data_IF_617597916503
#
_entry.id   IF_617597916503
#
_cell.length_a   1.000
_cell.length_b   1.000
_cell.length_c   1.000
_cell.angle_alpha   90.00
_cell.angle_beta   90.00
_cell.angle_gamma   90.00
#
_symmetry.space_group_name_H-M   'P 1'
#
loop_
_entity.id
_entity.type
_entity.pdbx_description
1 polymer ?
#
# COMPACT_ATOMS: atom_id res chain seq x y z
N UNK A 1 25.95 -25.32 9.41
CA UNK A 1 25.42 -24.49 10.62
C UNK A 1 23.88 -24.40 10.78
N UNK A 2 23.20 -24.15 11.94
CA UNK A 2 21.50 -23.71 11.57
C UNK A 2 21.97 -22.53 11.41
N UNK A 3 20.50 -21.82 10.52
CA UNK A 3 20.14 -20.71 10.84
C UNK A 3 19.65 -20.49 12.35
N UNK A 4 19.74 -18.72 13.18
CA UNK A 4 19.03 -18.76 14.27
C UNK A 4 18.26 -17.33 13.96
N UNK A 5 17.61 -17.15 12.84
CA UNK A 5 16.29 -16.55 12.34
C UNK A 5 15.04 -17.53 12.15
N UNK A 6 14.13 -17.02 12.00
CA UNK A 6 13.05 -17.84 11.49
C UNK A 6 12.91 -17.74 10.06
N UNK A 7 13.44 -18.66 9.60
CA UNK A 7 13.51 -18.93 7.43
C UNK A 7 11.82 -19.12 7.16
N UNK A 8 10.97 -19.55 7.72
CA UNK A 8 8.98 -19.39 7.31
C UNK A 8 8.84 -17.44 7.27
N UNK A 9 9.23 -16.81 8.28
CA UNK A 9 8.59 -15.77 8.85
C UNK A 9 9.37 -14.63 7.86
N UNK A 10 10.71 -14.92 7.51
CA UNK A 10 11.96 -14.18 6.63
C UNK A 10 11.31 -14.30 5.09
N UNK A 11 11.10 -15.26 4.71
CA UNK A 11 10.82 -15.67 3.91
C UNK A 11 9.49 -14.73 3.37
N UNK A 12 8.87 -15.08 4.22
CA UNK A 12 6.93 -14.40 3.78
C UNK A 12 7.50 -12.65 3.66
N UNK A 13 8.62 -11.85 4.60
CA UNK A 13 8.90 -10.84 4.75
C UNK A 13 9.35 -10.82 3.43
N UNK A 14 10.55 -10.85 2.89
CA UNK A 14 11.26 -11.06 1.67
C UNK A 14 10.17 -11.27 0.38
N UNK A 15 9.19 -12.04 0.61
CA UNK A 15 8.14 -12.27 -0.28
C UNK A 15 7.39 -10.73 -0.56
N UNK A 16 6.66 -10.23 0.51
CA UNK A 16 5.67 -8.84 0.74
C UNK A 16 6.65 -7.81 -0.24
N UNK A 17 7.81 -7.90 0.43
CA UNK A 17 8.75 -6.40 0.15
C UNK A 17 8.92 -6.46 -1.89
N UNK A 18 9.38 -7.87 -2.18
CA UNK A 18 9.49 -8.23 -3.52
C UNK A 18 8.10 -7.57 -4.57
N UNK A 19 7.21 -8.65 -4.21
CA UNK A 19 5.51 -8.61 -4.52
C UNK A 19 4.95 -7.35 -4.29
N UNK A 20 5.78 -6.42 -3.39
CA UNK A 20 4.63 -5.02 -3.32
C UNK A 20 5.55 -4.40 -4.33
N UNK A 21 6.56 -4.80 -5.36
CA UNK A 21 6.54 -3.77 -5.93
C UNK A 21 7.23 -2.52 -6.07
N UNK A 22 7.33 -2.20 -4.59
CA UNK A 22 8.02 -0.72 -4.54
C UNK A 22 9.37 -0.42 -4.14
N UNK A 23 9.82 -1.67 -4.23
CA UNK A 23 11.31 -1.47 -3.95
C UNK A 23 12.32 -2.02 -5.23
N UNK A 24 13.37 -1.61 -5.03
CA UNK A 24 14.37 -1.78 -6.12
C UNK A 24 15.14 -2.97 -5.54
N UNK A 25 15.46 -4.29 -6.56
CA UNK A 25 15.83 -5.25 -6.17
C UNK A 25 17.12 -5.43 -5.03
N UNK A 26 17.80 -4.43 -5.19
CA UNK A 26 19.08 -4.22 -4.37
C UNK A 26 18.93 -3.87 -2.94
N UNK A 27 17.98 -3.59 -3.12
CA UNK A 27 17.61 -2.89 -1.18
C UNK A 27 17.06 -4.01 -0.46
N UNK A 28 16.12 -4.75 -1.07
CA UNK A 28 15.45 -5.69 -0.19
C UNK A 28 15.89 -6.38 0.75
N UNK A 29 17.67 -6.77 0.34
CA UNK A 29 18.67 -7.72 1.48
C UNK A 29 18.59 -6.35 2.69
N UNK A 30 19.14 -5.17 2.31
CA UNK A 30 19.47 -4.62 3.66
C UNK A 30 18.03 -4.11 4.15
N UNK A 31 16.71 -4.08 3.42
CA UNK A 31 15.59 -3.93 4.25
C UNK A 31 15.25 -5.15 4.95
N UNK A 32 15.56 -6.27 4.66
CA UNK A 32 15.60 -7.10 5.81
C UNK A 32 16.39 -7.18 6.89
N UNK A 33 17.67 -7.37 6.83
CA UNK A 33 18.99 -7.22 7.74
C UNK A 33 18.90 -6.26 8.38
N UNK A 34 18.75 -4.92 8.31
CA UNK A 34 18.72 -3.61 8.40
C UNK A 34 17.36 -2.82 9.66
N UNK A 35 16.12 -3.22 8.67
CA UNK A 35 14.62 -2.25 9.08
C UNK A 35 13.92 -3.63 9.71
N UNK A 36 13.92 -4.98 9.21
CA UNK A 36 12.86 -6.33 9.54
C UNK A 36 13.82 -7.21 10.97
N UNK A 37 15.18 -7.50 10.65
CA UNK A 37 15.83 -8.28 11.28
C UNK A 37 16.80 -7.31 12.48
N UNK A 38 17.75 -7.61 13.69
CA UNK A 38 18.73 -6.70 13.93
C UNK A 38 19.37 -7.35 13.56
N UNK A 39 20.32 -6.10 12.92
CA UNK A 39 21.90 -6.44 12.36
C UNK A 39 22.87 -7.20 13.36
N UNK A 40 22.74 -7.04 14.50
CA UNK A 40 23.63 -7.62 15.43
C UNK A 40 23.22 -9.04 15.91
N UNK A 41 21.77 -9.19 15.87
CA UNK A 41 21.53 -10.69 16.28
C UNK A 41 21.28 -11.82 15.14
N UNK A 42 22.13 -11.38 13.85
CA UNK A 42 21.79 -11.94 12.58
C UNK A 42 23.38 -12.55 12.32
N UNK A 43 23.68 -14.07 12.12
CA UNK A 43 24.99 -14.41 11.84
C UNK A 43 25.00 -14.19 10.22
N UNK A 44 26.55 -14.46 9.59
CA UNK A 44 26.92 -14.69 8.42
C UNK A 44 25.97 -15.19 7.89
N UNK A 45 25.77 -16.53 8.12
CA UNK A 45 24.85 -17.63 7.55
C UNK A 45 23.71 -17.45 7.24
N UNK A 46 22.99 -16.57 8.30
CA UNK A 46 21.56 -15.79 8.11
C UNK A 46 21.63 -15.09 6.76
N UNK A 47 22.29 -14.28 6.84
CA UNK A 47 23.28 -13.19 6.07
C UNK A 47 23.04 -13.72 4.58
N UNK A 48 24.19 -14.80 4.27
CA UNK A 48 24.12 -15.37 3.17
C UNK A 48 22.49 -15.66 2.36
N UNK A 49 21.86 -16.61 3.84
CA UNK A 49 20.72 -16.84 3.07
C UNK A 49 19.68 -15.75 3.01
N UNK A 50 19.34 -14.85 3.44
CA UNK A 50 18.48 -13.81 3.25
C UNK A 50 18.88 -13.80 1.63
N UNK A 51 20.18 -12.89 1.65
CA UNK A 51 20.79 -13.10 0.15
C UNK A 51 20.24 -13.35 -0.94
N UNK A 52 20.42 -15.14 -1.09
CA UNK A 52 19.88 -15.78 -1.76
C UNK A 52 18.67 -15.68 -2.08
N UNK A 53 17.35 -16.01 -0.48
CA UNK A 53 16.22 -15.72 -0.86
C UNK A 53 15.72 -14.72 -1.55
N UNK A 54 16.39 -13.05 -1.17
CA UNK A 54 16.11 -12.57 -1.93
C UNK A 54 16.48 -12.32 -3.15
N UNK A 55 17.02 -12.58 -3.77
CA UNK A 55 17.80 -12.84 -5.16
C UNK A 55 16.37 -13.83 -5.60
N UNK A 56 16.28 -15.27 -4.91
CA UNK A 56 15.36 -15.64 -5.76
C UNK A 56 14.27 -14.95 -5.95
N UNK A 57 13.73 -14.57 -5.17
CA UNK A 57 12.33 -14.10 -4.88
C UNK A 57 12.18 -12.75 -5.95
N UNK A 58 13.25 -12.19 -6.55
CA UNK A 58 13.46 -11.15 -7.33
C UNK A 58 13.32 -11.83 -8.70
N UNK A 59 14.14 -12.63 -9.10
CA UNK A 59 14.34 -13.46 -10.21
C UNK A 59 12.60 -14.28 -10.48
N UNK A 60 12.10 -14.31 -9.22
CA UNK A 60 10.46 -15.10 -9.67
C UNK A 60 9.88 -14.23 -9.98
N UNK A 61 9.70 -13.30 -9.12
CA UNK A 61 9.04 -12.11 -9.79
C UNK A 61 8.96 -10.97 -11.17
N UNK A 62 11.06 -11.32 -11.97
CA UNK A 62 11.00 -10.70 -12.79
C UNK A 62 10.14 -11.86 -13.77
N UNK A 63 9.92 -12.91 -13.99
CA UNK A 63 9.98 -13.74 -14.28
C UNK A 63 8.31 -14.06 -14.91
N UNK A 64 7.63 -13.64 -13.83
CA UNK A 64 6.39 -13.59 -13.51
C UNK A 64 5.80 -12.06 -14.53
N UNK A 65 6.56 -11.07 -13.95
CA UNK A 65 6.30 -9.41 -15.14
C UNK A 65 6.08 -9.84 -16.13
N UNK A 66 7.09 -10.49 -16.79
CA UNK A 66 7.12 -10.90 -17.99
C UNK A 66 5.82 -11.06 -19.00
N UNK A 67 5.19 -11.81 -17.92
CA UNK A 67 3.59 -12.95 -18.76
C UNK A 67 2.36 -11.82 -18.13
N UNK A 68 2.38 -10.79 -17.41
CA UNK A 68 1.93 -9.72 -16.96
C UNK A 68 0.70 -8.64 -18.01
N UNK A 69 -0.57 -8.46 -18.17
CA UNK A 69 -1.05 -7.48 -19.39
C UNK A 69 -0.39 -6.52 -19.50
N UNK A 70 -0.14 -5.56 -20.28
CA UNK A 70 0.39 -4.38 -20.51
C UNK A 70 -0.14 -3.59 -19.01
N UNK A 71 -2.10 -3.64 -18.55
CA UNK A 71 -2.63 -2.68 -17.72
C UNK A 71 -2.83 -4.19 -16.76
N UNK A 72 -2.20 -3.88 -15.68
CA UNK A 72 -2.31 -4.63 -14.35
C UNK A 72 -3.40 -3.75 -13.68
N UNK A 73 -4.13 -5.10 -12.41
CA UNK A 73 -4.43 -4.15 -11.26
C UNK A 73 -4.19 -3.01 -10.59
N UNK A 74 -2.97 -2.99 -10.28
CA UNK A 74 -2.05 -1.69 -9.82
C UNK A 74 -2.10 -0.79 -10.85
N UNK A 75 -2.05 -1.01 -12.07
CA UNK A 75 -2.46 0.16 -12.93
C UNK A 75 -3.93 0.59 -13.04
N UNK A 76 -5.07 0.09 -12.65
CA UNK A 76 -6.11 0.83 -12.54
C UNK A 76 -6.48 0.93 -11.49
N UNK A 77 -6.03 0.57 -10.58
CA UNK A 77 -5.72 0.90 -9.06
C UNK A 77 -5.49 2.39 -9.18
N UNK A 78 -4.36 2.45 -9.89
CA UNK A 78 -3.39 3.70 -9.77
C UNK A 78 -4.36 5.50 -10.63
N UNK A 79 -4.76 4.82 -11.64
CA UNK A 79 -5.80 5.50 -12.43
C UNK A 79 -6.71 6.07 -11.46
N UNK A 80 -7.70 5.06 -10.73
CA UNK A 80 -8.71 5.85 -9.66
C UNK A 80 -7.71 6.97 -8.70
N UNK A 81 -6.51 6.53 -7.80
CA UNK A 81 -6.06 7.16 -7.26
C UNK A 81 -5.39 8.80 -7.58
N UNK A 82 -5.53 8.81 -9.03
CA UNK A 82 -4.97 9.87 -9.82
C UNK A 82 -6.02 10.58 -10.03
N UNK A 83 -7.32 10.13 -10.44
CA UNK A 83 -8.59 10.42 -10.54
C UNK A 83 -8.85 11.65 -9.18
N UNK A 84 -9.07 10.47 -8.13
CA UNK A 84 -9.27 11.14 -6.67
C UNK A 84 -8.81 12.47 -6.47
N UNK A 85 -7.17 12.30 -6.68
CA UNK A 85 -6.09 13.48 -6.67
C UNK A 85 -6.61 14.41 -7.46
N UNK A 86 -7.58 14.38 -8.90
CA UNK A 86 -8.34 15.14 -9.47
C UNK A 86 -9.49 16.03 -9.06
N UNK A 87 -10.12 15.28 -8.19
CA UNK A 87 -11.15 15.54 -7.77
C UNK A 87 -11.25 16.39 -6.24
N UNK A 88 -9.57 16.30 -5.62
CA UNK A 88 -9.09 17.27 -4.56
C UNK A 88 -9.48 16.35 -3.48
N UNK A 89 -9.01 15.01 -3.62
CA UNK A 89 -9.01 13.70 -2.47
C UNK A 89 -7.41 13.50 -2.42
N UNK A 90 -6.95 13.35 -1.18
CA UNK A 90 -5.66 13.33 -1.13
C UNK A 90 -5.82 11.66 -1.10
N UNK A 91 -4.92 11.57 -2.27
CA UNK A 91 -5.03 10.04 -2.46
C UNK A 91 -3.60 9.62 -2.26
N UNK A 92 -3.42 8.76 -1.54
CA UNK A 92 -1.64 7.96 -0.91
C UNK A 92 -1.62 6.74 -1.46
N UNK A 93 -0.56 6.34 -1.91
CA UNK A 93 -0.08 5.02 -2.02
C UNK A 93 0.99 4.63 -1.20
N UNK A 94 0.57 3.45 -0.07
CA UNK A 94 1.34 3.51 1.09
C UNK A 94 1.82 4.22 2.31
N UNK A 95 0.70 4.81 2.36
CA UNK A 95 1.25 6.09 3.25
C UNK A 95 1.34 5.32 4.87
N UNK A 96 2.93 5.43 5.64
CA UNK A 96 2.86 4.80 6.58
C UNK A 96 2.76 3.77 6.60
N UNK A 97 3.23 2.73 7.92
CA UNK A 97 3.58 1.79 8.48
C UNK A 97 1.87 1.59 8.79
N UNK A 98 1.44 2.52 9.60
CA UNK A 98 0.03 2.50 10.63
C UNK A 98 -0.61 2.89 9.85
N UNK A 99 -2.04 2.95 10.50
CA UNK A 99 -3.50 4.19 10.42
C UNK A 99 -3.02 5.05 10.90
N UNK A 100 -2.52 5.58 11.95
CA UNK A 100 -1.96 6.75 12.33
C UNK A 100 -1.08 7.48 11.59
N UNK A 101 0.19 6.57 11.11
CA UNK A 101 1.25 7.52 10.47
C UNK A 101 0.66 7.34 8.83
N UNK A 102 -0.15 7.20 8.02
CA UNK A 102 -0.90 7.26 7.13
C UNK A 102 -1.97 9.10 7.57
N UNK A 103 -2.63 8.48 8.57
CA UNK A 103 -3.40 10.25 9.10
C UNK A 103 -2.35 11.45 9.11
N UNK A 104 -1.01 11.30 9.69
CA UNK A 104 -0.21 12.12 9.92
C UNK A 104 0.59 12.50 8.17
N UNK A 105 0.63 11.80 6.99
CA UNK A 105 0.80 11.66 6.18
C UNK A 105 0.15 12.50 5.43
N UNK A 106 -1.59 11.97 5.21
CA UNK A 106 -2.48 13.08 5.10
C UNK A 106 -2.34 14.45 5.50
N UNK A 107 -2.57 14.59 6.93
CA UNK A 107 -2.04 15.96 7.57
C UNK A 107 -1.25 17.05 6.68
N UNK A 108 -0.04 16.24 6.46
CA UNK A 108 1.21 17.25 6.08
C UNK A 108 1.43 17.42 4.83
N UNK A 109 0.33 16.56 3.89
CA UNK A 109 0.13 16.84 2.33
C UNK A 109 -0.73 17.72 2.33
N UNK A 110 -2.06 17.71 3.04
CA UNK A 110 -3.19 18.84 3.42
C UNK A 110 -2.51 20.52 3.99
N UNK A 111 -1.30 20.42 4.89
CA UNK A 111 -0.56 21.38 5.48
C UNK A 111 -0.06 22.41 4.26
N UNK A 112 0.94 21.30 3.04
CA UNK A 112 1.71 21.86 2.39
C UNK A 112 0.95 22.17 1.30
N UNK A 113 -0.58 21.69 0.84
CA UNK A 113 -1.24 22.41 -0.01
C UNK A 113 -1.93 23.64 0.42
N UNK A 114 -1.67 24.25 0.99
CA UNK A 114 -2.40 25.09 1.51
C UNK A 114 -3.68 25.24 2.33
N UNK A 115 -3.55 24.17 3.48
CA UNK A 115 -4.67 23.79 4.54
C UNK A 115 -6.49 24.36 3.67
N UNK A 116 -6.83 24.66 4.56
CA UNK A 116 -8.27 25.38 4.45
C UNK A 116 -8.63 26.10 2.95
N UNK A 117 -7.34 26.61 2.26
CA UNK A 117 -7.56 27.34 1.25
C UNK A 117 -6.86 26.53 -0.02
N UNK A 118 -6.72 25.27 0.22
CA UNK A 118 -6.05 24.30 -0.93
C UNK A 118 -7.70 23.31 -1.45
N UNK A 119 -8.48 23.58 -1.01
CA UNK A 119 -10.14 23.23 -1.64
C UNK A 119 -10.09 21.28 -1.29
N UNK A 120 -9.01 20.83 -0.70
CA UNK A 120 -9.34 19.42 -0.75
C UNK A 120 -10.40 19.02 0.41
N UNK A 121 -10.80 18.34 -0.15
CA UNK A 121 -12.50 17.49 0.41
C UNK A 121 -12.16 16.49 1.09
N UNK A 122 -11.24 15.26 0.95
CA UNK A 122 -11.38 14.40 1.89
C UNK A 122 -10.09 13.92 1.43
N UNK A 123 -9.77 12.53 2.21
CA UNK A 123 -8.42 11.26 1.53
C UNK A 123 -8.96 10.27 1.98
N UNK A 124 -8.04 9.44 0.94
CA UNK A 124 -8.03 8.10 0.65
C UNK A 124 -6.68 7.41 0.68
N UNK A 125 -6.23 6.36 1.38
CA UNK A 125 -4.86 5.80 1.76
C UNK A 125 -4.68 4.64 2.14
N UNK A 126 -3.92 3.96 1.67
CA UNK A 126 -3.25 2.29 2.48
C UNK A 126 -1.90 2.39 3.06
N UNK A 127 -1.86 1.91 3.82
CA UNK A 127 -0.50 1.57 4.69
C UNK A 127 0.54 0.56 4.38
N UNK A 128 1.47 0.22 4.82
CA UNK A 128 2.25 -0.84 4.74
C UNK A 128 1.83 -2.31 4.99
N UNK A 129 0.76 -2.29 5.90
CA UNK A 129 0.54 -3.46 6.42
C UNK A 129 -1.15 -4.16 5.61
N UNK A 130 -1.77 -2.70 5.06
CA UNK A 130 -2.75 -3.70 4.07
C UNK A 130 -2.22 -3.78 2.85
N UNK A 131 -1.03 -3.43 2.17
CA UNK A 131 -0.19 -3.63 0.68
C UNK A 131 0.75 -5.37 0.93
N UNK A 132 0.61 -5.23 2.69
CA UNK A 132 1.31 -6.63 2.65
C UNK A 132 0.03 -7.42 2.33
N UNK A 133 -1.35 -7.22 3.18
CA UNK A 133 -2.09 -8.08 3.17
C UNK A 133 -2.75 -8.32 1.73
N UNK A 134 -2.65 -7.40 0.71
CA UNK A 134 -3.46 -7.04 -0.40
C UNK A 134 -2.30 -7.97 -1.47
N UNK A 135 -0.80 -7.85 -1.40
CA UNK A 135 0.26 -8.64 -1.64
C UNK A 135 0.25 -10.09 -1.90
N UNK A 136 -0.62 -10.72 -0.48
CA UNK A 136 -0.71 -11.86 -0.28
C UNK A 136 -2.11 -12.84 -0.50
N UNK A 137 -3.21 -11.65 -1.19
CA UNK A 137 -4.69 -12.46 -0.80
C UNK A 137 -5.60 -11.22 -1.81
N UNK A 138 -5.14 -10.48 -2.44
CA UNK A 138 -5.56 -9.56 -3.65
C UNK A 138 -6.77 -8.57 -3.17
N UNK A 139 -6.56 -8.91 -1.52
CA UNK A 139 -8.03 -7.89 -0.51
C UNK A 139 -6.72 -6.30 -0.01
N UNK A 140 -7.37 -5.15 -1.16
CA UNK A 140 -6.76 -4.40 -0.11
C UNK A 140 -7.57 -3.36 0.51
N UNK A 141 -7.57 -2.48 1.64
CA UNK A 141 -8.32 -2.27 2.34
C UNK A 141 -8.15 -0.85 2.75
N UNK A 142 -8.67 0.28 2.44
CA UNK A 142 -8.75 2.08 2.24
C UNK A 142 -8.97 2.46 3.39
N UNK A 143 -8.62 3.16 3.78
CA UNK A 143 -8.75 4.19 4.95
C UNK A 143 -9.04 5.58 4.20
N UNK A 144 -10.30 6.14 4.90
CA UNK A 144 -10.40 7.20 3.87
C UNK A 144 -11.47 8.55 5.21
N UNK A 145 -11.47 9.52 4.57
CA UNK A 145 -12.16 10.58 5.50
C UNK A 145 -12.52 11.83 4.99
N UNK A 146 -13.42 12.51 5.16
CA UNK A 146 -14.04 14.22 4.68
C UNK A 146 -13.35 15.35 4.85
N UNK A 147 -11.73 14.65 5.12
CA UNK A 147 -10.78 15.73 5.20
C UNK A 147 -10.87 16.54 6.82
N UNK A 148 -10.56 17.59 6.57
CA UNK A 148 -10.14 18.41 8.02
C UNK A 148 -11.61 19.94 7.68
N UNK A 149 -12.17 19.16 7.71
CA UNK A 149 -13.67 19.93 8.39
C UNK A 149 -13.60 20.32 9.80
N UNK A 150 -13.48 21.26 10.83
CA UNK A 150 -13.40 21.18 12.12
C UNK A 150 -15.41 20.49 12.72
N UNK A 151 -15.91 21.10 11.79
CA UNK A 151 -17.45 20.65 12.57
C UNK A 151 -17.75 19.21 12.03
N UNK A 152 -17.89 18.17 13.13
CA UNK A 152 -17.96 16.60 12.93
C UNK A 152 -19.14 16.52 12.27
N UNK A 153 -20.41 16.62 12.55
CA UNK A 153 -21.26 16.33 11.97
C UNK A 153 -21.24 16.75 10.58
N UNK A 154 -20.75 18.26 9.95
CA UNK A 154 -20.40 17.92 8.32
C UNK A 154 -18.99 17.31 7.65
N UNK A 155 -17.91 16.83 8.84
CA UNK A 155 -17.21 15.90 8.28
C UNK A 155 -17.65 14.84 8.34
N UNK A 156 -18.64 14.04 8.98
CA UNK A 156 -19.02 12.46 9.16
C UNK A 156 -19.74 12.46 7.85
N UNK A 157 -21.25 13.60 7.32
CA UNK A 157 -21.94 13.83 6.34
C UNK A 157 -20.38 13.31 4.97
N UNK A 158 -19.73 14.37 5.26
CA UNK A 158 -18.51 14.35 3.65
C UNK A 158 -17.86 13.41 3.94
N UNK A 159 -17.30 12.04 4.67
CA UNK A 159 -17.00 11.09 4.89
C UNK A 159 -17.72 10.14 4.04
N UNK A 160 -19.29 10.15 4.15
CA UNK A 160 -19.80 8.94 3.56
C UNK A 160 -19.44 9.55 2.36
N UNK A 161 -19.82 11.02 1.88
CA UNK A 161 -20.17 11.11 0.24
C UNK A 161 -18.39 11.11 -0.42
N UNK A 162 -16.98 10.56 0.17
CA UNK A 162 -16.21 10.44 0.02
C UNK A 162 -16.20 9.31 -0.25
N UNK A 163 -16.57 8.23 0.38
CA UNK A 163 -16.48 6.93 0.76
C UNK A 163 -17.34 6.14 -0.75
N UNK A 164 -18.49 6.78 -0.88
CA UNK A 164 -18.95 6.18 -1.60
C UNK A 164 -18.58 6.93 -2.93
N UNK A 165 -17.91 7.80 -3.39
CA UNK A 165 -17.15 8.26 -3.87
C UNK A 165 -16.01 7.29 -4.48
N UNK A 166 -15.43 6.81 -3.41
CA UNK A 166 -14.27 5.89 -3.52
C UNK A 166 -14.98 4.55 -4.41
N UNK A 167 -15.74 3.86 -3.79
CA UNK A 167 -16.43 2.71 -4.24
C UNK A 167 -17.21 2.70 -5.68
N UNK A 168 -17.46 4.16 -6.13
CA UNK A 168 -17.67 4.30 -7.33
C UNK A 168 -16.53 4.31 -8.11
N UNK A 169 -16.01 4.88 -7.93
CA UNK A 169 -14.73 4.30 -8.77
C UNK A 169 -13.63 3.26 -9.27
N UNK A 170 -13.67 2.87 -7.32
CA UNK A 170 -13.00 1.32 -7.56
C UNK A 170 -14.20 0.35 -8.71
N UNK A 171 -15.23 0.36 -8.15
CA UNK A 171 -16.31 -0.27 -9.38
C UNK A 171 -15.89 0.16 -10.46
N UNK A 172 -16.34 1.28 -10.89
CA UNK A 172 -15.95 1.71 -12.65
C UNK A 172 -14.48 1.36 -13.13
N UNK A 173 -13.61 1.21 -12.20
CA UNK A 173 -12.25 0.43 -13.05
C UNK A 173 -12.42 -1.06 -12.67
N UNK A 174 -13.18 -1.82 -12.51
CA UNK A 174 -13.60 -3.16 -12.58
C UNK A 174 -13.18 -3.69 -11.29
N UNK A 175 -13.28 -3.17 -10.34
CA UNK A 175 -12.91 -3.92 -8.67
C UNK A 175 -14.29 -4.36 -7.96
N UNK A 176 -14.36 -5.68 -7.32
CA UNK A 176 -15.93 -5.60 -6.70
C UNK A 176 -15.25 -4.69 -5.40
N UNK A 177 -15.65 -3.73 -4.83
CA UNK A 177 -15.49 -2.70 -3.70
C UNK A 177 -16.76 -3.33 -3.07
N UNK A 178 -16.69 -2.98 -1.67
CA UNK A 178 -17.13 -3.54 -0.15
C UNK A 178 -17.06 -2.49 0.61
N UNK A 179 -18.18 -1.43 1.08
CA UNK A 179 -18.46 -0.62 2.37
C UNK A 179 -19.60 -0.70 3.11
N UNK A 180 -19.31 -0.79 4.26
CA UNK A 180 -21.04 -0.79 5.26
C UNK A 180 -21.72 0.59 4.88
N UNK A 181 -20.77 1.75 5.03
CA UNK A 181 -21.38 2.98 5.25
C UNK A 181 -20.76 3.42 6.59
N UNK A 182 -20.32 2.41 6.89
CA UNK A 182 -20.11 3.02 8.38
C UNK A 182 -18.76 3.71 8.07
N UNK A 183 -18.69 5.09 8.58
CA UNK A 183 -17.24 5.98 8.60
C UNK A 183 -16.44 5.58 9.03
N UNK A 184 -16.71 4.59 9.97
CA UNK A 184 -14.94 4.00 11.06
C UNK A 184 -14.60 2.48 10.59
N UNK A 185 -15.52 2.19 9.79
CA UNK A 185 -15.02 0.47 8.75
C UNK A 185 -13.73 1.38 7.65
N UNK A 186 -13.13 0.59 6.92
CA UNK A 186 -12.50 1.00 5.77
C UNK A 186 -12.96 0.18 4.22
N UNK A 187 -13.14 0.84 3.54
CA UNK A 187 -13.42 0.38 2.24
C UNK A 187 -12.48 -1.02 2.04
N UNK A 188 -13.13 -1.93 1.70
CA UNK A 188 -12.35 -3.34 1.11
C UNK A 188 -12.14 -3.43 -0.85
N UNK A 189 -11.16 -3.27 -1.72
CA UNK A 189 -11.27 -3.38 -2.70
C UNK A 189 -10.48 -5.10 -2.98
N UNK A 190 -11.60 -5.59 -3.82
CA UNK A 190 -11.05 -7.28 -4.53
C UNK A 190 -10.31 -6.67 -5.48
N UNK A 191 -8.74 -7.03 -5.62
CA UNK A 191 -8.01 -7.04 -7.05
C UNK A 191 -7.77 -7.64 -7.57
N UNK A 192 -8.69 -9.37 -6.71
CA UNK A 192 -8.05 -10.12 -7.41
C UNK A 192 -6.46 -10.79 -7.24
N UNK A 193 -5.81 -9.96 -7.41
CA UNK A 193 -4.43 -10.17 -7.44
C UNK A 193 -3.72 -8.85 -7.08
N UNK A 194 -2.56 -8.32 -6.69
CA UNK A 194 -1.92 -7.29 -6.54
C UNK A 194 -0.47 -7.97 -7.38
N UNK A 195 -0.26 -6.78 -8.75
CA UNK A 195 0.32 -7.03 -9.93
C UNK A 195 0.97 -5.49 -9.42
N UNK A 196 1.96 -4.91 -8.58
CA UNK A 196 2.68 -4.19 -9.25
C UNK A 196 4.22 -4.07 -9.70
N UNK A 197 4.34 -3.67 -11.47
CA UNK A 197 5.67 -3.74 -11.37
C UNK A 197 6.63 -3.02 -10.54
N UNK A 198 8.08 -3.54 -10.46
CA UNK A 198 9.41 -3.40 -9.55
C UNK A 198 9.53 -2.01 -10.53
N UNK A 199 9.89 -0.98 -10.06
CA UNK A 199 10.65 0.35 -10.25
C UNK A 199 11.57 -0.23 -11.39
N UNK A 200 11.57 0.63 -12.52
CA UNK A 200 12.68 0.38 -13.55
C UNK A 200 13.80 1.11 -13.18
N UNK A 201 14.98 0.93 -13.50
CA UNK A 201 16.22 0.90 -13.61
C UNK A 201 16.74 2.66 -14.02
#
# INVERSE_FOLDING_TARGET
MALTLDPEDTRGRIHDLVWSGFYPDADVEWMITDEYLDPDEITAEDRAWIKAEAERACVAKHIAERDWPAQTEYDRLDAVFVQLRGEKIIALHRAGNTLADGHDDVREQWRIAGRLASGIRGCCFYHSQDLDTAVRTGRLHLAFSGGMIPEIELREANTVVVGNRIVELLRAAGFKAQWSGDINERIEADLGQWRKRGPTA
#
